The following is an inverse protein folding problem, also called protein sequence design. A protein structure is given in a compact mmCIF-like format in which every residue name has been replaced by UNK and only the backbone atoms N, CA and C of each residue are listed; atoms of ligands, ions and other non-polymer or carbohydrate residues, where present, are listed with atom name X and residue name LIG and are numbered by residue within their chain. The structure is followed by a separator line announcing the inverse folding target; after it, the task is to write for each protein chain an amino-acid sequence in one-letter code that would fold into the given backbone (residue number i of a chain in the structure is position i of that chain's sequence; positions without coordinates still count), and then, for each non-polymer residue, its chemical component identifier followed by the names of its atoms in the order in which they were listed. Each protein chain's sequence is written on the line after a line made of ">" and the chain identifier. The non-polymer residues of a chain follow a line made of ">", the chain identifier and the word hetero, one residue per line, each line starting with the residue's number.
data_IF_115037712883
#
_entry.id   IF_115037712883
#
_cell.length_a   1.000
_cell.length_b   1.000
_cell.length_c   1.000
_cell.angle_alpha   90.00
_cell.angle_beta   90.00
_cell.angle_gamma   90.00
#
_symmetry.space_group_name_H-M   'P 1'
#
loop_
_entity.id
_entity.type
_entity.pdbx_description
1 polymer ?
#
# COMPACT_ATOMS: atom_id res chain seq x y z
N UNK A 1 23.18 -27.09 -5.78
CA UNK A 1 24.27 -26.02 -5.75
C UNK A 1 23.86 -24.73 -7.10
N UNK A 2 23.38 -25.01 -8.20
CA UNK A 2 22.86 -24.44 -9.17
C UNK A 2 21.52 -23.73 -8.91
N UNK A 3 20.61 -24.46 -8.11
CA UNK A 3 19.65 -24.09 -8.46
C UNK A 3 19.44 -22.76 -6.86
N UNK A 4 20.29 -22.89 -6.01
CA UNK A 4 21.22 -21.46 -4.89
C UNK A 4 21.20 -20.94 -5.49
N UNK A 5 22.08 -20.87 -6.48
CA UNK A 5 22.88 -20.08 -6.73
C UNK A 5 21.91 -18.47 -7.90
N UNK A 6 21.14 -19.44 -8.60
CA UNK A 6 19.80 -18.65 -8.92
C UNK A 6 18.84 -18.43 -8.13
N UNK A 7 18.89 -18.71 -6.87
CA UNK A 7 18.06 -18.22 -5.73
C UNK A 7 18.46 -16.57 -5.35
N UNK A 8 19.94 -16.65 -5.10
CA UNK A 8 20.57 -15.91 -4.62
C UNK A 8 20.69 -14.58 -6.20
N UNK A 9 20.70 -15.06 -7.10
CA UNK A 9 20.81 -14.34 -8.03
C UNK A 9 19.37 -12.90 -8.59
N UNK A 10 17.93 -14.36 -8.26
CA UNK A 10 16.96 -13.48 -7.95
C UNK A 10 16.55 -12.74 -6.80
N UNK A 11 17.63 -13.18 -5.84
CA UNK A 11 16.81 -12.52 -4.18
C UNK A 11 18.48 -11.76 -4.05
N UNK A 12 18.74 -10.77 -4.20
CA UNK A 12 20.07 -10.57 -4.11
C UNK A 12 19.63 -9.91 -2.42
N UNK A 13 21.31 -10.34 -2.08
CA UNK A 13 21.06 -10.53 -0.06
C UNK A 13 21.25 -9.17 0.14
N UNK A 14 21.56 -8.07 -0.78
CA UNK A 14 21.58 -6.53 -0.29
C UNK A 14 20.08 -5.89 -0.58
N UNK A 15 18.91 -6.93 -0.86
CA UNK A 15 17.22 -6.58 -1.27
C UNK A 15 16.75 -7.00 -0.07
N UNK A 16 17.49 -7.84 0.96
CA UNK A 16 16.39 -8.41 2.25
C UNK A 16 16.87 -7.76 2.63
N UNK A 17 15.82 -7.54 4.08
CA UNK A 17 15.17 -7.16 5.03
C UNK A 17 14.41 -7.55 5.88
N UNK A 18 14.35 -7.81 7.47
CA UNK A 18 13.51 -8.74 8.09
C UNK A 18 11.95 -7.95 8.63
N UNK A 19 11.19 -7.92 9.12
CA UNK A 19 10.11 -7.69 9.62
C UNK A 19 10.49 -6.45 10.66
N UNK A 20 11.04 -6.52 11.45
CA UNK A 20 12.02 -5.68 12.15
C UNK A 20 12.58 -4.12 11.71
N UNK A 21 13.04 -4.66 10.42
CA UNK A 21 13.55 -3.54 10.02
C UNK A 21 12.44 -2.18 9.37
N UNK A 22 11.10 -3.30 9.09
CA UNK A 22 9.97 -2.06 8.79
C UNK A 22 9.76 -1.32 9.60
N UNK A 23 10.15 -1.41 11.02
CA UNK A 23 9.75 -0.65 12.51
C UNK A 23 10.87 0.61 12.26
N UNK A 24 11.66 -0.30 11.65
CA UNK A 24 13.28 0.85 11.60
C UNK A 24 12.97 1.79 10.86
N UNK A 25 12.73 1.63 9.53
CA UNK A 25 12.62 2.59 8.39
C UNK A 25 11.66 3.69 8.63
N UNK A 26 10.09 3.11 9.13
CA UNK A 26 9.47 4.35 9.37
C UNK A 26 9.49 4.90 10.45
N UNK A 27 9.84 4.60 11.56
CA UNK A 27 10.42 5.05 12.67
C UNK A 27 11.41 6.12 12.54
N UNK A 28 12.57 6.00 11.67
CA UNK A 28 13.23 7.27 11.31
C UNK A 28 12.91 8.43 10.46
N UNK A 29 11.65 7.55 9.69
CA UNK A 29 11.15 8.83 8.73
C UNK A 29 10.27 9.58 10.18
N UNK A 30 9.31 9.13 10.68
CA UNK A 30 8.78 9.44 11.87
C UNK A 30 9.37 10.03 12.98
N UNK A 31 10.90 10.53 12.39
CA UNK A 31 12.00 11.61 13.94
C UNK A 31 11.98 10.54 15.26
N UNK A 32 11.65 9.27 15.20
CA UNK A 32 11.93 8.40 16.18
C UNK A 32 13.40 8.00 16.72
N UNK A 33 14.57 8.50 16.45
CA UNK A 33 15.87 7.75 16.32
C UNK A 33 15.86 6.76 17.24
N UNK A 34 15.55 7.53 18.90
CA UNK A 34 15.78 7.11 20.05
C UNK A 34 15.12 5.91 20.36
N UNK A 35 13.84 5.66 19.48
CA UNK A 35 13.75 3.99 19.89
C UNK A 35 14.40 3.24 19.24
N UNK A 36 14.65 3.58 17.78
CA UNK A 36 15.64 2.63 17.08
C UNK A 36 16.66 2.24 17.33
N UNK A 37 17.24 3.19 18.28
CA UNK A 37 18.25 3.06 19.44
C UNK A 37 18.23 1.89 20.27
N UNK A 38 16.47 1.49 21.01
CA UNK A 38 16.47 0.93 21.67
C UNK A 38 17.07 -0.41 21.71
N UNK A 39 17.06 -1.01 20.30
CA UNK A 39 16.77 -1.97 19.42
C UNK A 39 15.87 -3.10 18.94
N UNK A 40 15.77 -3.57 18.10
CA UNK A 40 15.33 -4.31 16.88
C UNK A 40 14.07 -4.83 17.67
N UNK A 41 13.49 -5.44 18.55
CA UNK A 41 12.64 -6.06 19.15
C UNK A 41 11.72 -4.78 19.78
N UNK A 42 12.64 -3.90 20.73
CA UNK A 42 11.67 -2.93 21.46
C UNK A 42 11.35 -1.77 20.33
N UNK A 43 12.34 -1.17 19.03
CA UNK A 43 11.75 -0.83 18.27
C UNK A 43 10.24 -1.09 17.49
N UNK A 44 10.11 -2.63 17.39
CA UNK A 44 9.10 -2.85 16.59
C UNK A 44 8.03 -2.91 17.51
N UNK A 45 7.76 -3.21 18.64
CA UNK A 45 7.05 -3.44 19.94
C UNK A 45 6.16 -2.07 19.60
N UNK A 46 7.04 -0.76 20.06
CA UNK A 46 6.75 0.14 19.74
C UNK A 46 6.28 0.81 18.48
N UNK A 47 6.62 0.71 17.12
CA UNK A 47 5.46 -0.17 15.85
C UNK A 47 4.83 0.04 15.99
N UNK A 48 4.20 -1.18 16.07
CA UNK A 48 3.15 -2.20 16.43
C UNK A 48 2.11 -1.49 17.26
N UNK A 49 2.60 -0.92 18.07
CA UNK A 49 1.57 -0.06 19.11
C UNK A 49 0.62 0.82 18.09
N UNK A 50 1.87 1.46 17.30
CA UNK A 50 1.10 2.73 16.35
C UNK A 50 0.25 2.55 15.61
N UNK A 51 0.72 1.25 15.09
CA UNK A 51 -0.21 0.61 13.78
C UNK A 51 -1.46 0.14 14.33
N UNK A 52 -1.72 -0.55 15.47
CA UNK A 52 -2.29 -1.65 15.73
C UNK A 52 -4.01 -0.84 15.28
N UNK A 53 -4.21 0.32 15.38
CA UNK A 53 -5.61 1.06 15.37
C UNK A 53 -5.64 0.65 13.51
N UNK A 54 -4.67 0.56 12.87
CA UNK A 54 -4.60 0.18 11.47
C UNK A 54 -4.93 -0.94 10.93
N UNK A 55 -4.65 -1.81 11.20
CA UNK A 55 -4.67 -3.08 11.62
C UNK A 55 -5.86 -3.98 12.30
N UNK A 56 -6.30 -3.29 13.15
CA UNK A 56 -7.66 -3.30 13.45
C UNK A 56 -8.94 -2.76 12.75
N UNK A 57 -8.65 -2.04 11.65
CA UNK A 57 -9.46 -2.13 10.85
C UNK A 57 -9.37 -2.70 9.44
N UNK A 58 -8.62 -3.50 9.22
CA UNK A 58 -8.11 -4.29 8.62
C UNK A 58 -7.08 -3.48 7.02
N UNK A 59 -7.12 -2.57 7.26
CA UNK A 59 -6.36 -1.58 6.28
C UNK A 59 -5.19 -2.32 6.02
N UNK A 60 -4.83 -2.49 4.92
CA UNK A 60 -3.69 -3.26 4.19
C UNK A 60 -2.74 -1.97 3.83
N UNK A 61 -1.38 -1.95 3.82
CA UNK A 61 -0.43 -0.95 3.17
C UNK A 61 -0.95 -0.62 1.87
N UNK A 62 -0.66 0.48 1.89
CA UNK A 62 -0.88 1.58 0.68
C UNK A 62 0.56 1.06 -0.73
N UNK A 63 0.03 1.53 -1.71
CA UNK A 63 1.76 1.25 -2.62
C UNK A 63 2.42 2.74 -1.92
N UNK A 64 1.95 3.74 -1.73
CA UNK A 64 2.39 4.75 -1.10
C UNK A 64 3.17 4.69 0.31
N UNK A 65 2.59 3.82 1.19
CA UNK A 65 3.32 3.26 2.09
C UNK A 65 4.60 2.48 1.83
N UNK A 66 4.48 1.32 0.67
CA UNK A 66 5.52 0.52 0.26
C UNK A 66 6.61 1.28 -0.15
N UNK A 67 6.49 2.34 -1.11
CA UNK A 67 7.42 3.24 -1.68
C UNK A 67 7.99 4.26 -0.69
N UNK A 68 7.27 4.61 0.69
CA UNK A 68 7.85 5.29 1.60
C UNK A 68 8.49 4.33 2.61
N UNK A 69 8.45 3.06 2.53
CA UNK A 69 9.36 2.03 3.25
C UNK A 69 10.65 1.76 2.49
N UNK A 70 10.38 1.63 1.39
CA UNK A 70 11.39 1.02 0.47
C UNK A 70 12.63 2.62 0.63
N UNK A 71 12.03 3.63 -0.40
CA UNK A 71 13.16 4.87 -0.19
C UNK A 71 13.96 5.06 1.40
N UNK A 72 13.22 5.03 2.21
CA UNK A 72 13.63 4.82 3.13
C UNK A 72 14.92 3.72 3.41
N UNK A 73 14.54 2.48 3.60
CA UNK A 73 15.93 1.29 3.04
C UNK A 73 16.69 2.14 2.64
N UNK A 74 16.35 2.18 1.30
CA UNK A 74 17.75 2.71 0.64
C UNK A 74 18.57 4.03 1.15
N UNK A 75 18.18 5.01 1.57
CA UNK A 75 18.60 6.29 2.57
C UNK A 75 19.36 5.77 3.66
N UNK A 76 18.94 4.39 4.45
CA UNK A 76 19.35 3.63 5.43
C UNK A 76 20.52 2.94 5.56
N UNK A 77 20.58 2.13 3.91
CA UNK A 77 21.77 1.65 3.85
C UNK A 77 22.61 2.36 3.01
N UNK A 78 22.09 3.54 2.47
CA UNK A 78 23.39 3.72 1.91
C UNK A 78 24.27 4.81 2.58
N UNK A 79 23.43 5.22 3.99
CA UNK A 79 24.18 5.90 5.10
C UNK A 79 24.89 5.01 5.74
N UNK A 80 24.58 3.69 5.81
CA UNK A 80 25.26 2.58 6.55
C UNK A 80 26.49 2.42 5.96
N UNK A 81 26.78 2.19 4.94
CA UNK A 81 27.49 2.13 3.90
C UNK A 81 28.49 3.25 4.07
N UNK A 82 28.31 4.69 4.06
CA UNK A 82 29.43 5.81 4.31
C UNK A 82 29.73 5.73 5.81
N UNK A 83 28.93 5.12 6.46
CA UNK A 83 29.55 5.09 8.00
C UNK A 83 31.03 4.39 7.84
N UNK A 84 31.52 3.61 6.63
CA UNK A 84 32.68 2.89 6.41
C UNK A 84 32.94 1.22 7.35
N UNK A 85 33.99 0.74 7.10
CA UNK A 85 34.48 -0.25 7.87
C UNK A 85 35.79 -0.06 8.46
N UNK A 86 35.71 -0.74 10.05
CA UNK A 86 36.90 -0.15 10.79
C UNK A 86 38.12 -0.84 10.41
N UNK A 87 39.54 0.16 10.07
CA UNK A 87 40.93 -0.28 10.01
C UNK A 87 40.70 0.37 7.81
N UNK A 88 39.74 0.41 7.88
CA UNK A 88 39.41 0.96 5.66
C UNK A 88 38.98 2.55 6.02
N UNK A 89 37.73 2.89 6.45
CA UNK A 89 37.64 4.37 6.15
C UNK A 89 36.44 4.74 6.99
N UNK A 90 36.17 4.16 8.28
CA UNK A 90 35.49 3.83 9.20
C UNK A 90 35.34 5.81 9.87
N UNK A 91 34.48 6.33 9.82
CA UNK A 91 33.87 7.13 10.29
C UNK A 91 34.16 7.34 11.99
N UNK A 92 35.41 8.26 12.63
CA UNK A 92 35.51 7.74 14.17
C UNK A 92 36.31 6.46 14.12
N UNK A 93 36.81 6.77 15.59
CA UNK A 93 37.55 5.61 16.09
C UNK A 93 36.98 4.61 16.25
N UNK A 94 35.54 4.51 16.81
CA UNK A 94 35.32 3.55 17.29
C UNK A 94 33.65 3.14 16.47
N UNK A 95 33.51 1.92 15.91
CA UNK A 95 32.56 1.68 15.24
C UNK A 95 30.73 0.97 15.96
N UNK A 96 31.12 1.07 17.38
CA UNK A 96 30.52 0.97 18.45
C UNK A 96 28.97 1.28 18.48
N UNK A 97 29.35 2.65 17.91
CA UNK A 97 28.17 4.11 17.89
C UNK A 97 27.42 3.82 16.83
N UNK A 98 28.09 3.20 15.78
CA UNK A 98 27.69 3.23 13.89
C UNK A 98 26.06 3.27 13.79
N UNK A 99 25.26 2.20 14.76
CA UNK A 99 24.12 2.10 14.17
C UNK A 99 23.07 3.15 14.93
N UNK A 100 23.65 3.90 16.09
CA UNK A 100 23.10 5.10 16.92
C UNK A 100 23.42 6.20 15.73
N UNK A 101 24.58 6.58 15.26
CA UNK A 101 24.85 7.41 14.58
C UNK A 101 24.33 7.55 12.98
N UNK A 102 24.07 6.39 12.32
CA UNK A 102 23.02 6.21 10.96
C UNK A 102 21.38 6.33 11.42
N UNK A 103 21.36 6.06 12.28
CA UNK A 103 19.96 6.08 12.95
C UNK A 103 19.25 7.95 12.78
N UNK A 104 20.15 8.34 13.92
CA UNK A 104 19.94 9.75 14.05
C UNK A 104 20.56 10.72 12.61
N UNK A 105 21.55 9.90 11.71
CA UNK A 105 21.74 11.04 10.47
C UNK A 105 20.16 11.09 10.05
N UNK A 106 19.88 10.01 9.54
CA UNK A 106 18.56 9.49 8.62
C UNK A 106 17.77 10.70 9.09
N UNK A 107 17.12 10.48 10.38
CA UNK A 107 15.99 11.19 11.07
C UNK A 107 16.00 12.88 11.16
N UNK A 108 17.77 13.01 11.40
CA UNK A 108 17.96 14.50 11.22
C UNK A 108 18.34 15.18 9.73
N UNK A 109 18.69 14.29 8.54
CA UNK A 109 18.34 14.78 7.58
C UNK A 109 16.91 14.62 7.53
N UNK A 110 16.18 13.78 7.32
CA UNK A 110 14.79 14.37 7.30
C UNK A 110 13.92 15.59 8.31
N UNK A 111 14.36 15.77 9.07
CA UNK A 111 14.36 16.83 10.23
C UNK A 111 14.68 18.21 9.42
N UNK A 112 15.58 18.04 8.80
CA UNK A 112 16.56 19.42 8.30
C UNK A 112 15.72 20.03 6.89
N UNK A 113 15.01 18.74 6.33
CA UNK A 113 14.66 18.82 4.89
C UNK A 113 13.23 18.87 5.05
N UNK A 114 12.67 18.98 6.22
CA UNK A 114 10.90 19.29 6.78
C UNK A 114 10.67 17.92 5.94
N UNK A 115 11.22 16.76 5.87
CA UNK A 115 10.47 15.39 5.08
C UNK A 115 10.03 15.76 3.81
N UNK A 116 10.79 16.70 3.04
CA UNK A 116 10.21 17.15 1.93
C UNK A 116 11.27 16.43 0.32
N UNK A 117 12.31 15.57 1.32
CA UNK A 117 13.00 14.47 0.15
C UNK A 117 12.61 13.88 -0.57
N UNK A 118 12.76 13.66 -1.92
CA UNK A 118 11.89 12.81 -2.91
C UNK A 118 12.07 11.70 -3.21
N UNK A 119 11.43 11.32 -1.78
CA UNK A 119 11.10 9.38 -1.47
C UNK A 119 10.73 8.85 -2.81
N UNK A 120 9.73 9.28 -3.50
CA UNK A 120 9.15 8.38 -4.96
C UNK A 120 10.54 8.75 -6.31
N UNK A 121 10.89 9.54 -6.61
CA UNK A 121 12.11 9.46 -7.31
C UNK A 121 13.00 9.08 -6.88
N UNK A 122 13.48 8.70 -5.57
CA UNK A 122 14.83 7.43 -4.58
C UNK A 122 14.21 6.21 -5.03
N UNK A 123 12.56 6.01 -4.68
CA UNK A 123 12.19 4.66 -4.67
C UNK A 123 12.47 4.10 -6.47
N UNK A 124 12.12 5.23 -7.85
CA UNK A 124 11.96 5.01 -8.86
C UNK A 124 13.93 4.36 -9.20
N UNK A 125 14.49 5.43 -8.69
CA UNK A 125 15.97 4.81 -9.21
C UNK A 125 16.87 3.94 -8.26
N UNK A 126 16.29 3.52 -7.21
CA UNK A 126 16.93 2.29 -6.98
C UNK A 126 17.78 2.79 -5.69
N UNK A 127 18.80 4.20 -6.26
CA UNK A 127 19.89 4.22 -5.80
C UNK A 127 20.30 6.05 -5.43
N UNK A 128 20.87 6.06 -4.45
CA UNK A 128 20.83 7.59 -4.19
C UNK A 128 21.95 8.04 -5.02
N UNK A 129 21.73 9.46 -5.42
CA UNK A 129 22.80 10.35 -6.05
C UNK A 129 24.07 10.50 -5.10
N UNK A 130 25.35 10.74 -6.31
CA UNK A 130 26.42 11.14 -5.52
C UNK A 130 27.41 12.44 -4.88
N UNK A 131 25.69 13.24 -5.26
CA UNK A 131 26.01 14.77 -4.58
C UNK A 131 24.95 14.77 -3.09
N UNK A 132 23.94 14.19 -3.33
CA UNK A 132 23.04 13.81 -1.46
C UNK A 132 24.12 12.78 -0.81
N UNK A 133 24.73 11.81 -1.05
CA UNK A 133 25.00 11.05 -0.49
C UNK A 133 26.72 11.76 0.38
N UNK A 134 27.25 13.01 -0.53
CA UNK A 134 27.83 13.55 0.50
C UNK A 134 27.62 14.03 1.08
N UNK A 135 26.74 14.68 1.09
CA UNK A 135 25.91 15.65 2.19
C UNK A 135 25.43 14.99 3.27
N UNK A 136 25.10 14.07 2.99
CA UNK A 136 24.64 12.97 3.96
C UNK A 136 26.15 12.09 4.70
N UNK A 137 26.74 12.33 3.89
CA UNK A 137 28.41 12.00 4.71
C UNK A 137 28.71 12.90 5.64
N UNK A 138 28.71 13.98 5.53
CA UNK A 138 29.10 15.55 6.32
C UNK A 138 27.81 15.60 7.65
N UNK A 139 26.81 15.07 7.07
CA UNK A 139 25.64 15.13 8.19
C UNK A 139 26.13 14.17 9.23
N UNK A 140 26.51 13.00 8.42
CA UNK A 140 27.02 11.27 9.44
C UNK A 140 28.23 12.00 10.62
N UNK A 141 29.21 12.58 10.05
CA UNK A 141 29.86 13.06 10.67
C UNK A 141 29.70 13.47 12.11
N UNK A 142 28.97 14.91 11.81
CA UNK A 142 28.56 15.57 12.55
C UNK A 142 27.61 15.45 13.52
N UNK A 143 26.72 14.13 13.38
CA UNK A 143 25.54 13.57 14.45
C UNK A 143 26.47 12.36 15.09
N UNK A 144 27.80 11.98 14.48
CA UNK A 144 28.82 11.05 15.26
C UNK A 144 29.27 11.87 16.35
N UNK A 145 29.80 13.10 15.95
CA UNK A 145 30.53 13.60 16.80
C UNK A 145 29.65 14.21 18.02
N UNK A 146 28.25 14.83 17.46
CA UNK A 146 27.47 14.88 18.47
C UNK A 146 27.13 13.79 19.36
N UNK A 147 26.94 13.34 19.39
CA UNK A 147 26.74 11.78 20.00
C UNK A 147 27.92 11.59 21.10
N UNK A 148 28.80 11.64 20.35
CA UNK A 148 30.01 11.14 21.22
C UNK A 148 30.51 12.13 22.13
N UNK A 149 30.35 13.86 21.74
CA UNK A 149 30.35 14.58 22.93
C UNK A 149 29.36 14.65 23.94
N UNK A 150 28.25 14.36 23.17
CA UNK A 150 27.44 14.22 24.58
C UNK A 150 26.75 13.23 25.04
N UNK A 151 27.38 12.05 24.84
CA UNK A 151 26.87 10.74 25.31
C UNK A 151 28.32 10.20 26.06
N UNK A 152 29.37 10.77 26.09
CA UNK A 152 30.79 10.91 26.65
C UNK A 152 30.85 9.04 26.60
N UNK A 153 31.43 8.27 28.19
CA UNK A 153 31.22 7.00 28.20
C UNK A 153 30.16 5.73 27.91
N UNK A 154 29.36 6.46 28.07
CA UNK A 154 27.89 5.99 27.04
C UNK A 154 26.94 6.26 26.23
N UNK A 155 27.25 6.52 24.95
CA UNK A 155 26.57 7.33 24.09
C UNK A 155 25.52 5.91 23.87
N UNK A 156 25.79 4.49 23.88
CA UNK A 156 24.24 3.81 23.97
C UNK A 156 23.26 3.85 24.88
N UNK A 157 23.61 4.78 26.39
CA UNK A 157 22.27 4.58 26.94
C UNK A 157 21.85 6.04 26.85
N UNK A 158 22.69 6.98 26.16
CA UNK A 158 22.55 8.63 25.62
C UNK A 158 21.25 8.50 24.57
N UNK A 159 21.80 7.62 23.67
CA UNK A 159 20.87 7.64 22.32
C UNK A 159 19.64 7.12 22.43
N UNK A 160 19.08 6.33 23.36
CA UNK A 160 18.21 5.74 23.73
C UNK A 160 17.01 7.19 23.78
N UNK A 161 17.76 8.06 24.83
CA UNK A 161 16.75 9.01 25.83
C UNK A 161 16.09 9.63 24.40
N UNK A 162 14.70 9.88 24.63
CA UNK A 162 13.93 11.04 23.94
C UNK A 162 14.72 12.52 23.98
N UNK A 163 15.51 12.95 25.00
CA UNK A 163 16.06 14.07 25.22
C UNK A 163 17.55 14.25 24.32
N UNK A 164 18.25 13.17 24.01
CA UNK A 164 19.47 13.15 23.03
C UNK A 164 18.79 13.56 21.57
N UNK A 165 17.64 12.81 20.52
CA UNK A 165 17.06 13.27 20.27
C UNK A 165 16.59 15.25 20.23
N UNK A 166 15.97 15.38 21.02
CA UNK A 166 15.64 16.76 21.22
C UNK A 166 16.96 18.08 21.17
N UNK A 167 17.85 17.51 21.83
CA UNK A 167 19.36 17.92 21.97
C UNK A 167 20.04 18.09 20.36
N UNK A 168 20.02 17.38 19.57
CA UNK A 168 20.33 17.25 18.63
C UNK A 168 19.54 18.68 17.61
N UNK A 169 17.98 18.00 17.15
CA UNK A 169 17.30 19.29 16.56
C UNK A 169 17.75 20.64 17.18
N UNK A 170 18.20 20.83 18.46
CA UNK A 170 18.48 22.08 19.04
C UNK A 170 19.60 22.86 18.50
N UNK A 171 20.42 21.43 18.14
CA UNK A 171 22.06 22.01 17.65
C UNK A 171 22.07 22.50 16.55
N UNK A 172 22.94 23.49 16.37
CA UNK A 172 22.79 24.03 14.59
C UNK A 172 23.62 23.47 14.07
N UNK A 173 23.40 22.77 13.03
CA UNK A 173 24.08 22.35 11.65
C UNK A 173 24.50 23.61 10.95
N UNK A 174 25.54 23.52 9.99
CA UNK A 174 26.12 25.01 9.30
C UNK A 174 25.79 24.82 7.79
N UNK A 175 25.25 23.36 7.51
CA UNK A 175 24.54 23.87 5.94
C UNK A 175 23.27 24.02 6.33
N UNK A 176 22.93 25.16 5.26
CA UNK A 176 21.26 24.68 4.87
C UNK A 176 20.47 23.74 3.82
N UNK A 177 20.57 22.63 4.30
CA UNK A 177 20.26 21.35 3.24
C UNK A 177 18.82 21.45 2.56
N UNK A 178 17.76 22.74 3.04
CA UNK A 178 16.80 22.82 1.94
C UNK A 178 17.36 23.56 0.62
N UNK A 179 18.02 24.65 1.20
CA UNK A 179 18.71 25.19 -0.16
C UNK A 179 19.48 24.64 -1.46
N UNK A 180 20.25 23.42 -0.62
CA UNK A 180 21.65 22.70 -0.96
C UNK A 180 20.81 21.63 -2.00
N UNK A 181 19.42 21.09 -1.42
CA UNK A 181 19.31 20.30 -1.84
C UNK A 181 18.05 20.08 -2.56
N UNK A 182 17.60 21.62 -2.78
CA UNK A 182 16.05 22.05 -3.22
C UNK A 182 15.89 21.04 -4.54
N UNK A 183 16.50 20.83 -5.55
CA UNK A 183 16.09 19.61 -7.08
C UNK A 183 16.41 18.48 -6.24
N UNK A 184 16.37 17.84 -5.05
CA UNK A 184 15.77 16.75 -4.72
C UNK A 184 14.82 16.61 -3.60
N UNK A 185 13.97 18.21 -3.47
CA UNK A 185 13.00 18.40 -2.60
C UNK A 185 11.81 18.26 -3.00
N UNK A 186 10.61 18.06 -2.72
CA UNK A 186 9.77 18.09 -3.39
C UNK A 186 8.43 19.28 -3.14
N UNK A 187 8.16 20.03 -3.30
CA UNK A 187 7.06 21.79 -2.79
C UNK A 187 6.37 21.12 -1.35
N UNK A 188 5.81 22.08 -0.78
CA UNK A 188 4.91 21.57 0.92
C UNK A 188 3.94 21.41 0.51
N UNK A 189 3.27 21.77 -1.03
CA UNK A 189 2.09 20.77 -1.78
C UNK A 189 2.18 19.79 -1.81
N UNK A 190 3.07 19.19 -2.39
CA UNK A 190 3.41 18.12 -2.87
C UNK A 190 3.60 17.21 -1.88
N UNK A 191 3.73 17.62 -0.71
CA UNK A 191 4.58 16.98 0.39
C UNK A 191 3.04 16.59 0.75
N UNK A 192 2.65 17.79 0.96
CA UNK A 192 0.89 17.56 1.52
C UNK A 192 -0.10 16.82 0.87
N UNK A 193 0.10 16.86 -0.51
CA UNK A 193 -0.60 15.94 -1.35
C UNK A 193 0.04 14.42 -0.66
N UNK A 194 1.05 14.07 -0.78
CA UNK A 194 1.62 12.79 -0.32
C UNK A 194 1.27 12.04 1.08
N UNK A 195 0.82 13.41 1.95
CA UNK A 195 0.78 12.69 2.94
C UNK A 195 -0.96 12.63 3.53
N UNK A 196 -1.69 13.40 2.41
CA UNK A 196 -3.12 13.62 2.60
C UNK A 196 -4.16 12.55 1.26
N UNK A 197 -2.85 12.13 0.33
CA UNK A 197 -3.36 11.17 0.01
C UNK A 197 -3.07 9.57 1.17
N UNK A 198 -4.64 10.01 1.51
CA UNK A 198 -5.08 9.23 2.49
C UNK A 198 -4.19 7.63 1.52
N UNK A 199 -3.97 6.66 2.63
CA UNK A 199 -4.15 5.35 1.97
C UNK A 199 -5.28 4.60 1.45
N UNK A 200 -5.28 5.24 0.30
CA UNK A 200 -6.27 5.35 -0.40
C UNK A 200 -6.83 3.67 0.18
N UNK A 201 -8.35 4.69 0.56
CA UNK A 201 -8.35 3.08 1.16
C UNK A 201 -9.20 1.81 0.28
N UNK A 202 -8.07 1.48 -0.48
CA UNK A 202 -8.61 0.20 -1.30
C UNK A 202 -9.73 -0.64 -0.82
N UNK A 203 -9.77 -1.15 0.56
CA UNK A 203 -10.66 -1.65 1.10
C UNK A 203 -12.01 -0.93 1.59
N UNK A 204 -12.12 0.34 1.09
CA UNK A 204 -13.31 1.34 1.31
C UNK A 204 -14.30 0.06 0.65
N UNK A 205 -15.35 -0.63 1.18
CA UNK A 205 -16.51 -1.41 0.32
C UNK A 205 -16.65 -0.91 -0.61
N UNK A 206 -17.14 0.47 -0.85
CA UNK A 206 -17.47 0.99 -2.03
C UNK A 206 -16.55 1.20 -3.45
N UNK A 207 -15.35 0.84 -3.14
CA UNK A 207 -14.08 1.51 -4.10
C UNK A 207 -13.90 -0.07 -4.53
N UNK A 208 -13.65 -1.05 -3.81
CA UNK A 208 -13.96 -2.62 -4.00
C UNK A 208 -15.18 -2.95 -4.61
N UNK A 209 -16.29 -2.42 -4.79
CA UNK A 209 -17.12 -2.42 -5.42
C UNK A 209 -17.16 -2.16 -6.95
N UNK A 210 -16.54 -0.63 -6.76
CA UNK A 210 -16.54 0.45 -7.87
C UNK A 210 -16.09 -0.69 -8.77
N UNK A 211 -14.44 -1.38 -8.63
CA UNK A 211 -13.34 -1.92 -9.04
C UNK A 211 -14.03 -3.22 -10.01
N UNK A 212 -14.88 -4.10 -9.08
CA UNK A 212 -15.91 -5.13 -9.32
C UNK A 212 -16.45 -5.12 -10.66
N UNK A 213 -17.04 -3.74 -10.51
CA UNK A 213 -18.89 -3.50 -11.40
C UNK A 213 -17.83 -3.13 -12.48
N UNK A 214 -16.48 -2.62 -12.42
CA UNK A 214 -16.09 -1.98 -13.45
C UNK A 214 -14.93 -3.41 -14.33
N UNK A 215 -14.65 -4.27 -13.64
CA UNK A 215 -14.10 -5.40 -14.34
C UNK A 215 -14.81 -6.42 -14.99
N UNK A 216 -15.86 -5.85 -14.26
CA UNK A 216 -17.29 -7.09 -15.22
C UNK A 216 -18.00 -6.16 -16.58
N UNK A 217 -17.87 -4.69 -16.39
CA UNK A 217 -18.72 -3.79 -17.35
C UNK A 217 -17.32 -4.17 -18.45
N UNK A 218 -15.91 -4.41 -18.65
CA UNK A 218 -15.17 -4.83 -19.57
C UNK A 218 -15.64 -5.61 -20.19
N UNK A 219 -16.48 -6.43 -19.81
CA UNK A 219 -16.48 -8.26 -20.45
C UNK A 219 -16.24 -8.99 -20.54
N UNK A 220 -16.34 -10.32 -20.79
CA UNK A 220 -15.76 -11.53 -21.05
C UNK A 220 -14.76 -11.29 -22.30
N UNK A 221 -15.13 -10.60 -23.15
CA UNK A 221 -14.78 -10.22 -24.49
C UNK A 221 -13.37 -9.68 -24.38
N UNK A 222 -13.84 -8.74 -24.04
CA UNK A 222 -12.38 -8.14 -23.50
C UNK A 222 -11.00 -9.00 -22.53
N UNK A 223 -11.60 -9.36 -21.64
CA UNK A 223 -10.71 -10.27 -20.59
C UNK A 223 -9.96 -11.33 -21.26
N UNK A 224 -10.95 -11.76 -22.49
CA UNK A 224 -9.98 -13.04 -22.67
C UNK A 224 -9.16 -12.40 -23.99
N UNK A 225 -9.51 -11.77 -24.89
CA UNK A 225 -8.78 -11.19 -25.36
C UNK A 225 -8.32 -10.34 -24.74
N UNK A 226 -7.58 -9.88 -23.98
CA UNK A 226 -6.27 -9.82 -22.91
C UNK A 226 -5.71 -10.38 -22.65
N UNK A 227 -5.78 -11.34 -22.42
CA UNK A 227 -5.57 -12.36 -22.16
C UNK A 227 -4.42 -13.43 -23.33
N UNK A 228 -5.17 -13.26 -24.90
CA UNK A 228 -4.56 -13.35 -25.71
C UNK A 228 -3.49 -12.18 -26.06
N UNK A 229 -3.84 -11.04 -25.76
CA UNK A 229 -2.44 -9.93 -26.07
C UNK A 229 -1.62 -10.15 -25.21
N UNK A 230 -1.31 -10.51 -24.16
CA UNK A 230 -0.43 -10.90 -23.26
C UNK A 230 0.43 -11.71 -23.98
N UNK A 231 -0.33 -12.75 -24.53
CA UNK A 231 0.08 -13.81 -24.85
C UNK A 231 1.51 -13.80 -26.22
N UNK A 232 0.67 -12.67 -27.00
CA UNK A 232 1.26 -12.34 -28.37
C UNK A 232 2.30 -11.32 -27.82
N UNK A 233 2.38 -10.62 -27.42
CA UNK A 233 3.05 -9.37 -27.46
C UNK A 233 4.25 -9.85 -25.56
N UNK A 234 3.99 -10.44 -25.72
CA UNK A 234 4.85 -10.73 -24.23
C UNK A 234 4.96 -9.60 -22.73
N UNK A 235 3.70 -9.16 -22.94
CA UNK A 235 3.51 -7.90 -22.40
C UNK A 235 4.37 -7.77 -20.62
N UNK A 236 5.09 -7.18 -20.88
CA UNK A 236 6.21 -6.99 -19.50
C UNK A 236 5.45 -6.99 -18.39
N UNK A 237 4.84 -7.08 -17.26
CA UNK A 237 4.04 -6.54 -16.11
C UNK A 237 2.85 -7.31 -16.12
N UNK A 238 2.43 -7.78 -16.60
CA UNK A 238 1.24 -9.26 -16.73
C UNK A 238 0.86 -9.84 -16.84
N UNK A 239 0.33 -10.93 -15.85
CA UNK A 239 0.25 -12.38 -15.76
C UNK A 239 -0.87 -12.97 -17.06
N UNK A 240 -0.86 -13.67 -17.49
CA UNK A 240 -1.59 -14.36 -18.45
C UNK A 240 -2.62 -15.60 -17.51
N UNK A 241 -2.02 -16.03 -16.44
CA UNK A 241 -2.78 -16.69 -15.47
C UNK A 241 -3.63 -15.81 -15.30
N UNK A 242 -3.54 -14.63 -14.63
CA UNK A 242 -4.20 -13.93 -13.80
C UNK A 242 -5.41 -13.57 -14.72
N UNK A 243 -5.06 -12.65 -15.85
CA UNK A 243 -6.16 -12.78 -16.80
C UNK A 243 -7.38 -13.82 -17.32
N UNK A 244 -6.74 -14.80 -17.13
CA UNK A 244 -7.38 -16.57 -17.44
C UNK A 244 -7.91 -16.69 -16.32
N UNK A 245 -7.59 -16.42 -14.88
CA UNK A 245 -8.60 -16.84 -13.52
C UNK A 245 -9.65 -15.77 -13.69
N UNK A 246 -9.70 -14.67 -14.06
CA UNK A 246 -11.16 -13.16 -14.07
C UNK A 246 -11.51 -14.08 -15.26
N UNK A 247 -11.18 -14.47 -16.69
CA UNK A 247 -12.47 -14.98 -17.96
C UNK A 247 -13.21 -16.17 -17.15
N UNK A 248 -12.61 -17.16 -16.02
CA UNK A 248 -12.73 -18.08 -15.91
C UNK A 248 -13.73 -17.86 -14.46
N UNK A 249 -13.76 -17.01 -13.79
CA UNK A 249 -14.83 -16.02 -12.68
C UNK A 249 -15.75 -15.61 -13.73
N UNK A 250 -15.98 -14.68 -14.71
CA UNK A 250 -16.63 -13.65 -15.20
C UNK A 250 -17.52 -15.04 -16.23
N UNK A 251 -17.00 -15.78 -16.85
CA UNK A 251 -17.54 -17.36 -17.54
C UNK A 251 -18.47 -18.11 -16.40
N UNK A 252 -18.40 -18.16 -15.31
CA UNK A 252 -19.02 -19.14 -13.93
C UNK A 252 -19.76 -18.29 -13.28
N UNK A 253 -19.91 -16.70 -13.37
CA UNK A 253 -20.27 -15.72 -12.33
C UNK A 253 -19.76 -16.45 -11.28
N UNK A 254 -18.62 -16.63 -10.63
CA UNK A 254 -18.47 -16.10 -8.99
C UNK A 254 -17.92 -15.14 -8.92
N UNK A 255 -17.73 -14.86 -7.21
CA UNK A 255 -16.85 -13.62 -6.83
C UNK A 255 -15.69 -13.61 -7.12
N UNK A 256 -14.53 -12.43 -7.40
CA UNK A 256 -13.61 -12.29 -8.00
C UNK A 256 -12.64 -12.29 -6.10
N UNK A 257 -11.57 -12.87 -6.21
CA UNK A 257 -10.63 -12.72 -5.08
C UNK A 257 -10.11 -11.33 -4.92
N UNK A 258 -9.41 -10.91 -3.84
CA UNK A 258 -8.65 -10.09 -3.92
C UNK A 258 -7.51 -9.81 -4.76
N UNK A 259 -7.10 -11.41 -5.03
CA UNK A 259 -5.72 -11.15 -5.72
C UNK A 259 -6.02 -11.11 -7.65
N UNK A 260 -7.49 -10.98 -7.94
CA UNK A 260 -8.28 -10.47 -9.26
C UNK A 260 -8.71 -9.10 -9.63
N UNK A 261 -9.32 -8.92 -8.53
CA UNK A 261 -9.25 -7.66 -7.89
C UNK A 261 -8.07 -6.25 -8.04
N UNK A 262 -7.20 -6.96 -7.92
CA UNK A 262 -6.10 -6.04 -7.79
C UNK A 262 -5.20 -6.22 -9.27
N UNK A 263 -5.27 -7.29 -9.97
CA UNK A 263 -5.13 -7.43 -11.19
C UNK A 263 -5.91 -6.88 -11.99
N UNK A 264 -6.92 -7.05 -11.86
CA UNK A 264 -8.05 -6.01 -12.57
C UNK A 264 -7.97 -4.75 -12.68
N UNK A 265 -7.63 -3.84 -11.59
CA UNK A 265 -7.31 -2.41 -11.32
C UNK A 265 -6.37 -2.38 -11.78
N UNK A 266 -4.82 -2.95 -12.02
CA UNK A 266 -3.65 -2.42 -12.72
C UNK A 266 -4.16 -3.11 -14.63
N UNK A 267 -4.75 -3.72 -14.54
CA UNK A 267 -5.02 -3.66 -16.30
C UNK A 267 -6.30 -2.53 -16.66
N UNK A 268 -7.54 -2.01 -16.21
CA UNK A 268 -7.98 -1.40 -16.05
C UNK A 268 -7.09 0.01 -15.72
N UNK A 269 -6.15 0.64 -15.09
CA UNK A 269 -5.07 2.02 -15.51
C UNK A 269 -4.46 1.68 -16.55
N UNK A 270 -4.02 0.76 -16.91
CA UNK A 270 -3.31 0.50 -18.04
C UNK A 270 -3.91 0.65 -19.74
N UNK A 271 -5.61 0.27 -19.40
CA UNK A 271 -6.34 0.62 -20.46
C UNK A 271 -6.43 2.48 -20.71
N UNK A 272 -6.92 2.78 -19.00
CA UNK A 272 -7.12 3.94 -19.16
C UNK A 272 -6.01 5.18 -19.92
N UNK A 273 -4.87 4.71 -19.65
CA UNK A 273 -4.05 5.64 -20.21
C UNK A 273 -3.73 5.10 -21.81
N UNK A 274 -4.20 3.81 -22.45
CA UNK A 274 -4.18 3.36 -23.49
C UNK A 274 -5.87 2.96 -24.38
N UNK A 275 -6.40 4.43 -24.43
CA UNK A 275 -8.02 3.42 -24.43
C UNK A 275 -7.82 3.32 -25.84
N UNK A 276 -7.10 3.32 -27.18
CA UNK A 276 -7.16 2.46 -28.35
C UNK A 276 -7.32 1.39 -28.27
N UNK A 277 -6.36 0.76 -26.97
CA UNK A 277 -6.07 -0.90 -27.01
C UNK A 277 -7.78 -1.64 -26.62
N UNK A 278 -8.54 -0.94 -26.26
CA UNK A 278 -10.01 -1.36 -25.98
C UNK A 278 -10.12 -2.56 -26.99
N UNK A 279 -10.68 -1.26 -28.38
CA UNK A 279 -11.47 -2.48 -28.72
C UNK A 279 -10.55 -3.50 -29.91
N UNK A 280 -9.36 -3.16 -30.19
CA UNK A 280 -8.33 -4.04 -30.27
C UNK A 280 -7.98 -5.85 -29.56
N UNK A 281 -8.49 -5.23 -28.38
CA UNK A 281 -7.82 -6.24 -27.61
C UNK A 281 -9.33 -7.33 -27.81
N UNK A 282 -10.21 -6.84 -27.43
CA UNK A 282 -11.44 -7.12 -27.91
C UNK A 282 -11.72 -8.02 -29.17
N UNK A 283 -11.69 -7.53 -30.50
CA UNK A 283 -10.94 -8.45 -31.51
C UNK A 283 -10.63 -9.41 -31.40
N UNK A 284 -9.27 -9.75 -30.79
CA UNK A 284 -8.36 -10.65 -30.44
C UNK A 284 -9.68 -12.26 -29.83
N UNK A 285 -10.38 -11.64 -28.88
CA UNK A 285 -11.42 -12.93 -28.48
C UNK A 285 -12.52 -13.53 -29.48
N UNK A 286 -12.90 -14.61 -29.57
CA UNK A 286 -14.23 -15.16 -30.00
C UNK A 286 -15.41 -15.09 -29.15
N UNK A 287 -15.13 -14.92 -27.84
CA UNK A 287 -16.01 -14.75 -26.92
C UNK A 287 -17.49 -14.08 -27.62
N UNK A 288 -18.73 -14.13 -27.38
CA UNK A 288 -19.82 -13.46 -27.32
C UNK A 288 -19.60 -12.40 -26.06
N UNK A 289 -20.41 -11.72 -26.01
CA UNK A 289 -20.27 -10.47 -24.90
C UNK A 289 -21.93 -10.72 -24.17
N UNK A 290 -21.70 -10.37 -22.69
CA UNK A 290 -23.22 -11.06 -22.04
C UNK A 290 -23.73 -9.85 -21.13
N UNK A 291 -24.76 -9.69 -21.63
CA UNK A 291 -25.85 -8.69 -20.31
C UNK A 291 -24.86 -8.80 -19.01
N UNK A 292 -24.67 -8.08 -18.35
CA UNK A 292 -24.27 -7.86 -17.04
C UNK A 292 -24.89 -7.06 -15.80
N UNK A 293 -25.50 -7.93 -15.09
CA UNK A 293 -26.19 -6.73 -13.80
C UNK A 293 -25.41 -5.97 -13.19
N UNK A 294 -25.20 -4.92 -13.74
CA UNK A 294 -24.07 -3.91 -12.76
C UNK A 294 -23.90 -3.93 -11.32
N UNK A 295 -23.17 -4.48 -10.63
CA UNK A 295 -22.86 -4.85 -9.27
C UNK A 295 -23.24 -2.84 -8.24
N UNK A 296 -22.42 -2.27 -9.00
CA UNK A 296 -22.29 -0.65 -8.10
C UNK A 296 -23.50 -0.20 -8.30
N UNK A 297 -24.47 -0.55 -9.63
CA UNK A 297 -25.70 -0.06 -9.63
C UNK A 297 -26.88 -0.60 -8.22
N UNK A 298 -26.57 -2.02 -8.45
CA UNK A 298 -27.11 -2.53 -7.44
C UNK A 298 -26.83 -2.32 -5.80
N UNK A 299 -25.80 -2.28 -5.66
CA UNK A 299 -25.05 -1.52 -4.22
C UNK A 299 -25.88 -0.22 -3.99
N UNK A 300 -25.80 0.39 -4.88
CA UNK A 300 -26.02 1.50 -4.44
C UNK A 300 -27.90 1.85 -4.73
N UNK A 301 -28.25 1.19 -5.38
CA UNK A 301 -29.83 0.80 -5.23
C UNK A 301 -29.87 0.66 -4.06
N UNK A 302 -29.63 -0.74 -3.37
CA UNK A 302 -29.53 -0.91 -1.94
C UNK A 302 -29.61 -0.37 -1.09
N UNK A 303 -28.52 0.56 -1.05
CA UNK A 303 -28.04 1.35 0.14
C UNK A 303 -29.06 2.77 0.23
N UNK A 304 -29.97 2.80 -0.88
CA UNK A 304 -31.18 3.77 -0.48
C UNK A 304 -32.08 3.71 0.35
N UNK A 305 -32.86 2.13 0.56
CA UNK A 305 -33.67 1.58 1.21
C UNK A 305 -33.18 1.45 3.05
N UNK A 306 -34.25 2.55 3.61
CA UNK A 306 -34.09 2.70 5.21
C UNK A 306 -34.07 1.12 5.64
N UNK A 307 -34.05 1.79 7.10
CA UNK A 307 -34.07 0.39 8.16
C UNK A 307 -35.82 0.09 8.00
N UNK A 308 -36.49 0.76 7.87
CA UNK A 308 -38.15 0.71 7.71
C UNK A 308 -38.69 -0.21 6.49
N UNK A 309 -37.75 0.38 5.47
CA UNK A 309 -37.95 -0.44 4.11
C UNK A 309 -37.34 -1.86 4.46
N UNK A 310 -36.42 -2.37 4.42
CA UNK A 310 -35.79 -3.11 5.21
C UNK A 310 -36.82 -4.35 5.78
N UNK A 311 -37.08 -3.90 6.97
CA UNK A 311 -37.79 -4.46 7.66
C UNK A 311 -39.34 -5.04 7.17
N UNK A 312 -39.89 -4.00 6.56
CA UNK A 312 -41.24 -4.39 5.44
C UNK A 312 -40.86 -5.24 4.57
N UNK A 313 -39.85 -5.22 3.99
CA UNK A 313 -39.43 -6.22 2.80
C UNK A 313 -39.28 -7.61 3.90
N UNK A 314 -38.63 -8.03 4.55
CA UNK A 314 -38.18 -9.58 5.14
C UNK A 314 -39.96 -9.42 5.96
N UNK A 315 -40.28 -8.86 6.64
CA UNK A 315 -42.00 -9.03 6.99
C UNK A 315 -42.88 -9.87 5.89
N UNK A 316 -42.88 -8.94 5.05
CA UNK A 316 -43.83 -9.58 3.76
C UNK A 316 -43.35 -10.70 3.43
N UNK A 317 -41.78 -10.93 2.87
CA UNK A 317 -40.98 -11.93 2.54
C UNK A 317 -41.47 -13.15 3.15
N UNK A 318 -41.26 -13.29 4.88
CA UNK A 318 -41.56 -14.18 6.06
C UNK A 318 -43.24 -15.05 5.80
N UNK A 319 -44.12 -13.94 5.29
CA UNK A 319 -45.37 -13.93 5.57
C UNK A 319 -45.99 -14.50 4.73
N UNK A 320 -45.50 -14.13 3.12
CA UNK A 320 -46.09 -14.77 1.82
C UNK A 320 -45.28 -15.73 1.52
N UNK A 321 -43.89 -16.09 1.76
CA UNK A 321 -43.31 -17.19 1.56
C UNK A 321 -42.53 -17.30 -0.06
N UNK A 322 -42.39 -15.92 -0.21
CA UNK A 322 -42.23 -14.90 -2.27
C UNK A 322 -40.73 -15.71 -1.75
N UNK A 323 -39.56 -15.80 -0.80
CA UNK A 323 -38.58 -16.36 -1.11
C UNK A 323 -38.50 -17.46 -0.59
N UNK A 324 -37.45 -18.66 -1.01
CA UNK A 324 -37.09 -20.12 -0.17
C UNK A 324 -35.42 -19.14 1.00
N UNK A 325 -35.67 -20.31 1.82
CA UNK A 325 -34.93 -20.29 2.72
C UNK A 325 -33.93 -19.74 2.61
N UNK A 326 -32.87 -19.80 1.07
CA UNK A 326 -31.78 -19.32 1.13
C UNK A 326 -31.77 -17.90 0.71
N UNK A 327 -32.60 -17.72 -0.25
CA UNK A 327 -32.90 -16.22 -0.87
C UNK A 327 -33.23 -15.07 0.31
N UNK A 328 -33.77 -15.73 1.55
CA UNK A 328 -34.46 -15.06 2.84
C UNK A 328 -33.08 -14.99 3.59
N UNK A 329 -32.46 -15.94 3.97
CA UNK A 329 -31.10 -15.81 4.61
C UNK A 329 -29.97 -14.76 3.69
N UNK A 330 -29.72 -14.94 2.36
CA UNK A 330 -28.77 -13.90 1.54
C UNK A 330 -29.32 -12.75 1.76
N UNK A 331 -30.50 -12.19 1.39
CA UNK A 331 -31.37 -10.61 1.69
C UNK A 331 -31.65 -10.38 3.09
N UNK A 332 -30.99 -11.05 3.96
CA UNK A 332 -30.60 -11.00 5.47
C UNK A 332 -29.82 -10.07 5.91
N UNK A 333 -28.35 -11.11 5.35
CA UNK A 333 -26.79 -10.95 4.73
C UNK A 333 -26.52 -10.14 4.63
N UNK A 334 -27.55 -9.73 3.22
CA UNK A 334 -26.84 -8.02 2.31
C UNK A 334 -27.39 -7.25 3.42
N UNK A 335 -28.39 -6.99 4.00
CA UNK A 335 -29.17 -5.59 4.75
C UNK A 335 -27.85 -6.02 6.22
N UNK A 336 -27.55 -6.95 6.54
CA UNK A 336 -26.35 -6.23 7.19
C UNK A 336 -25.31 -5.90 7.37
N UNK A 337 -24.83 -6.87 6.35
CA UNK A 337 -23.66 -6.05 5.66
C UNK A 337 -23.45 -4.72 5.41
N UNK A 338 -24.95 -4.11 4.69
CA UNK A 338 -25.05 -2.70 4.49
C UNK A 338 -24.98 -1.85 5.75
N UNK A 339 -25.80 -2.45 6.44
CA UNK A 339 -25.60 -1.21 7.77
C UNK A 339 -24.49 -1.71 8.58
N UNK A 340 -23.47 -2.63 8.42
CA UNK A 340 -22.38 -2.48 9.67
C UNK A 340 -21.49 -1.80 8.31
N UNK A 341 -21.49 -1.80 7.25
CA UNK A 341 -20.53 -1.19 6.52
C UNK A 341 -19.38 -2.20 6.24
N UNK A 342 -19.86 -3.94 6.13
CA UNK A 342 -19.09 -5.02 5.75
C UNK A 342 -18.85 -4.93 4.15
N UNK A 343 -17.78 -5.65 3.92
CA UNK A 343 -17.57 -6.46 2.59
C UNK A 343 -18.48 -7.13 2.37
N UNK A 344 -18.99 -6.89 0.92
CA UNK A 344 -20.30 -7.91 0.04
C UNK A 344 -19.94 -8.71 -1.08
N UNK A 345 -19.89 -10.05 -0.91
CA UNK A 345 -19.30 -10.33 -2.57
C UNK A 345 -20.45 -10.12 -3.42
N UNK A 346 -19.92 -9.90 -4.30
CA UNK A 346 -20.97 -9.21 -5.66
C UNK A 346 -21.91 -10.49 -6.50
N UNK A 347 -21.79 -11.54 -6.17
CA UNK A 347 -23.04 -12.44 -6.45
C UNK A 347 -24.21 -12.58 -5.12
N UNK A 348 -23.67 -12.56 -4.11
CA UNK A 348 -24.53 -11.98 -2.98
C UNK A 348 -25.53 -10.97 -3.01
N UNK A 349 -25.17 -9.34 -3.54
CA UNK A 349 -25.57 -8.66 -3.62
C UNK A 349 -26.47 -8.70 -4.92
N UNK A 350 -25.80 -9.49 -6.55
CA UNK A 350 -26.85 -9.59 -7.38
C UNK A 350 -28.06 -10.52 -7.71
N UNK A 351 -27.82 -11.91 -6.36
CA UNK A 351 -28.98 -12.81 -6.24
C UNK A 351 -29.92 -11.98 -4.91
N UNK A 352 -29.83 -10.98 -3.98
CA UNK A 352 -30.59 -10.25 -3.47
C UNK A 352 -31.16 -9.55 -3.71
N UNK A 353 -30.67 -8.50 -5.06
CA UNK A 353 -31.51 -7.83 -5.89
C UNK A 353 -32.31 -8.31 -6.88
N UNK A 354 -32.45 -9.64 -7.37
CA UNK A 354 -32.71 -10.44 -7.84
C UNK A 354 -34.08 -11.11 -7.16
N UNK A 355 -34.21 -11.65 -5.86
CA UNK A 355 -35.10 -12.05 -5.60
C UNK A 355 -35.98 -10.62 -4.28
N UNK A 356 -35.37 -9.77 -4.83
CA UNK A 356 -35.85 -8.24 -4.28
C UNK A 356 -36.98 -7.73 -5.27
N UNK A 357 -36.80 -7.87 -6.88
CA UNK A 357 -37.42 -7.78 -7.62
C UNK A 357 -38.97 -8.64 -7.75
N UNK A 358 -38.46 -9.83 -6.99
CA UNK A 358 -40.14 -10.68 -6.67
C UNK A 358 -40.99 -9.96 -6.18
N UNK A 359 -40.72 -8.88 -5.57
CA UNK A 359 -41.79 -8.42 -4.99
C UNK A 359 -42.68 -7.41 -5.32
N UNK A 360 -42.32 -6.90 -6.66
CA UNK A 360 -43.01 -6.22 -7.61
C UNK A 360 -44.76 -6.53 -7.44
N UNK A 361 -45.01 -7.81 -7.60
CA UNK A 361 -46.52 -8.11 -7.38
C UNK A 361 -47.11 -7.28 -6.26
N UNK A 362 -46.28 -7.50 -5.19
CA UNK A 362 -47.06 -6.75 -3.84
C UNK A 362 -46.76 -5.13 -4.22
N UNK A 363 -46.21 -4.90 -5.11
CA UNK A 363 -46.33 -3.16 -5.50
C UNK A 363 -45.02 -2.33 -4.41
N UNK A 364 -44.06 -3.47 -4.31
CA UNK A 364 -42.98 -2.75 -3.65
C UNK A 364 -42.08 -2.72 -5.26
N UNK A 365 -41.36 -1.52 -5.09
CA UNK A 365 -40.41 -1.13 -6.33
C UNK A 365 -39.27 -0.54 -5.69
N UNK A 366 -37.90 -1.31 -6.08
CA UNK A 366 -36.38 -1.37 -5.61
C UNK A 366 -35.48 -0.81 -6.60
#
# INVERSE_FOLDING_TARGET
>A
PAQQKKFKEQNPSDRKFVKSDIAKFINIWELEPHFVSQGSQKNFIHYTKKITELVNKNKLPSENFYRKLIANAILFKTTDKLFGRKGVNAIGESTSIKSFSVAYTVSFFHFLTENRFDLWKLYEEQKMDDFVSNHLKNLLIFVYNHLETNGGGMVSEYAKRPTSWDKLKNTKYSENLISILDRYLISEEEKTQRENEKEIDTNSVEDSIFVVSEIQKMGLKFWDGFRIYIDKNKSFGFSWEAAFDIVKKLQTNKNLTSTEINFGRKVLNFIQTNPTLIDEVKDLSKLEEKEIIEVKFVYDKLLLLQKDDWKRIIDLASQTKIFDNLELANVKSVQTSLTKKENIKEQALIKAFQSLKKLKKFGIII
#
